data_IF_945471189397
#
_entry.id   IF_945471189397
#
_cell.length_a   1.000
_cell.length_b   1.000
_cell.length_c   1.000
_cell.angle_alpha   90.00
_cell.angle_beta   90.00
_cell.angle_gamma   90.00
#
_symmetry.space_group_name_H-M   'P 1'
#
loop_
_entity.id
_entity.type
_entity.pdbx_description
1 polymer ?
#
# COMPACT_ATOMS: atom_id res chain seq x y z
N UNK A 1 -7.92 5.11 -7.89
CA UNK A 1 -7.47 4.03 -8.79
C UNK A 1 -5.67 3.67 -8.59
N UNK A 2 -5.77 2.78 -8.34
CA UNK A 2 -3.64 2.94 -8.74
C UNK A 2 -3.35 2.91 -10.12
N UNK A 3 -2.17 3.82 -10.87
CA UNK A 3 -1.17 3.88 -11.78
C UNK A 3 -1.39 2.69 -12.01
N UNK A 4 -1.96 2.38 -13.83
CA UNK A 4 -1.23 0.72 -14.18
C UNK A 4 0.25 0.89 -13.80
N UNK A 5 1.53 1.25 -14.17
CA UNK A 5 2.34 0.58 -13.72
C UNK A 5 2.68 0.08 -11.98
N UNK A 6 2.34 1.18 -11.14
CA UNK A 6 2.17 0.56 -9.55
C UNK A 6 1.57 -1.31 -10.13
N UNK A 7 0.47 -1.35 -10.37
CA UNK A 7 0.20 -2.50 -10.34
C UNK A 7 1.08 -3.44 -11.27
N UNK A 8 1.38 -3.31 -12.24
CA UNK A 8 2.27 -3.78 -12.65
C UNK A 8 3.08 -4.73 -11.71
N UNK A 9 3.96 -3.53 -11.01
CA UNK A 9 4.81 -4.07 -9.94
C UNK A 9 4.09 -4.68 -8.41
N UNK A 10 3.52 -4.61 -8.28
CA UNK A 10 2.17 -5.11 -7.17
C UNK A 10 1.73 -6.26 -7.55
N UNK A 11 1.54 -7.36 -8.53
CA UNK A 11 1.23 -8.19 -8.87
C UNK A 11 2.22 -8.80 -9.64
N UNK A 12 3.47 -8.60 -9.59
CA UNK A 12 4.46 -9.16 -8.97
C UNK A 12 5.53 -9.55 -8.25
N UNK A 13 4.95 -8.89 -7.29
CA UNK A 13 5.86 -9.18 -5.52
C UNK A 13 4.72 -9.90 -5.17
N UNK A 14 3.20 -9.80 -5.42
CA UNK A 14 2.22 -10.38 -4.43
C UNK A 14 1.26 -11.36 -5.05
N UNK A 15 1.26 -12.66 -4.35
CA UNK A 15 0.26 -13.51 -4.83
C UNK A 15 -1.43 -12.90 -4.91
N UNK A 16 -2.24 -13.53 -6.35
CA UNK A 16 -3.34 -13.23 -6.37
C UNK A 16 -4.10 -12.57 -5.76
N UNK A 17 -4.70 -13.71 -4.60
CA UNK A 17 -5.28 -13.42 -3.58
C UNK A 17 -4.64 -11.84 -2.75
N UNK A 18 -3.81 -11.78 -2.42
CA UNK A 18 -2.89 -10.74 -1.64
C UNK A 18 -3.04 -9.12 -2.70
N UNK A 19 -2.35 -9.61 -3.72
CA UNK A 19 -2.97 -8.31 -4.46
C UNK A 19 -4.16 -7.93 -4.51
N UNK A 20 -5.10 -8.62 -4.51
CA UNK A 20 -6.82 -8.19 -4.44
C UNK A 20 -7.25 -7.83 -3.42
N UNK A 21 -6.63 -8.66 -2.14
CA UNK A 21 -6.97 -8.05 -0.95
C UNK A 21 -6.09 -6.37 -0.32
N UNK A 22 -5.42 -6.01 -1.04
CA UNK A 22 -4.33 -5.03 -1.26
C UNK A 22 -4.59 -4.11 -1.77
N UNK A 23 -5.35 -4.77 -3.00
CA UNK A 23 -6.25 -3.08 -3.77
C UNK A 23 -7.80 -2.93 -3.23
N UNK A 24 -8.45 -3.90 -2.68
CA UNK A 24 -9.53 -3.74 -1.44
C UNK A 24 -9.10 -2.67 -0.37
N UNK A 25 -7.91 -2.93 0.45
CA UNK A 25 -7.30 -2.25 1.60
C UNK A 25 -7.32 -0.57 1.06
N UNK A 26 -6.83 -0.54 0.15
CA UNK A 26 -5.84 0.73 -0.64
C UNK A 26 -7.63 1.80 -0.76
N UNK A 27 -8.58 0.89 -1.42
CA UNK A 27 -10.13 1.62 -2.06
C UNK A 27 -10.12 1.77 -0.69
N UNK A 28 -10.21 1.06 0.48
CA UNK A 28 -10.67 1.54 2.04
C UNK A 28 -10.33 2.09 2.90
N UNK A 29 -9.04 2.44 2.73
CA UNK A 29 -8.07 3.28 3.08
C UNK A 29 -8.47 5.31 2.75
N UNK A 30 -8.40 4.52 1.32
CA UNK A 30 -8.73 6.09 0.53
C UNK A 30 -9.92 6.57 0.87
N UNK A 31 -11.55 6.02 1.36
CA UNK A 31 -12.40 6.16 1.36
C UNK A 31 -12.53 6.87 2.73
N UNK A 32 -12.08 6.28 3.99
CA UNK A 32 -11.96 6.42 5.45
C UNK A 32 -11.24 7.41 5.85
N UNK A 33 -9.87 7.22 5.61
CA UNK A 33 -8.56 8.62 5.36
C UNK A 33 -8.06 8.65 6.70
N UNK A 34 -8.74 7.66 7.62
CA UNK A 34 -8.01 7.19 9.09
C UNK A 34 -7.18 5.53 8.97
N UNK A 35 -5.64 5.64 9.33
CA UNK A 35 -5.08 4.51 9.56
C UNK A 35 -5.53 3.47 11.26
N UNK A 36 -6.53 3.38 11.63
CA UNK A 36 -6.98 2.69 12.56
C UNK A 36 -7.18 1.01 12.25
N UNK A 37 -6.25 0.22 12.79
CA UNK A 37 -7.02 -1.04 12.49
C UNK A 37 -8.36 -1.01 12.94
N UNK A 38 -8.92 -0.58 13.59
CA UNK A 38 -10.53 -1.47 14.04
C UNK A 38 -11.08 -0.86 12.79
N UNK A 39 -11.36 0.47 12.63
CA UNK A 39 -11.92 1.31 11.25
C UNK A 39 -11.56 0.99 10.43
N UNK A 40 -10.42 0.63 9.37
CA UNK A 40 -10.11 -0.67 8.57
C UNK A 40 -11.02 -1.99 8.71
N UNK A 41 -10.79 -2.54 9.86
CA UNK A 41 -11.07 -3.87 10.19
C UNK A 41 -12.87 -3.89 9.89
N UNK A 42 -13.43 -2.52 10.27
CA UNK A 42 -14.94 -2.57 10.28
C UNK A 42 -15.53 -2.00 8.81
N UNK A 43 -14.90 -1.35 8.00
CA UNK A 43 -15.09 -1.07 6.42
C UNK A 43 -14.85 -1.96 5.39
N UNK A 44 -13.51 -3.06 6.30
CA UNK A 44 -13.34 -4.21 5.32
C UNK A 44 -14.61 -4.66 4.57
N UNK A 45 -15.35 -4.70 2.98
CA UNK A 45 -16.15 -5.25 2.92
C UNK A 45 -16.40 -6.69 2.36
N UNK A 46 -16.19 -7.62 3.56
CA UNK A 46 -16.05 -8.68 3.94
C UNK A 46 -17.20 -9.40 4.79
N UNK A 47 -18.00 -10.34 4.17
CA UNK A 47 -19.48 -10.63 5.16
C UNK A 47 -18.59 -11.77 6.24
N UNK A 48 -17.94 -11.33 6.77
CA UNK A 48 -17.17 -12.13 8.73
C UNK A 48 -16.93 -11.72 9.33
N UNK A 49 -17.05 -12.09 10.72
CA UNK A 49 -16.67 -11.65 11.96
C UNK A 49 -15.62 -10.51 11.91
N UNK A 50 -16.04 -9.41 12.89
CA UNK A 50 -15.22 -8.21 12.72
C UNK A 50 -13.42 -8.88 13.23
N UNK A 51 -14.05 -9.68 14.23
CA UNK A 51 -12.21 -10.43 14.92
C UNK A 51 -11.80 -11.14 13.53
N UNK A 52 -12.10 -11.38 12.63
CA UNK A 52 -11.93 -12.75 11.53
C UNK A 52 -11.15 -11.38 10.57
N UNK A 53 -11.50 -10.34 10.37
CA UNK A 53 -11.37 -8.98 9.43
C UNK A 53 -10.01 -8.87 9.83
N UNK A 54 -9.90 -7.90 11.45
CA UNK A 54 -9.11 -7.80 12.14
C UNK A 54 -7.92 -8.57 12.07
N UNK A 55 -8.24 -9.91 12.19
CA UNK A 55 -6.90 -10.75 12.62
C UNK A 55 -6.09 -11.15 10.79
N UNK A 56 -7.40 -11.11 10.34
CA UNK A 56 -6.95 -10.88 8.41
C UNK A 56 -5.96 -10.01 8.42
N UNK A 57 -6.32 -8.21 8.63
CA UNK A 57 -5.82 -6.99 8.21
C UNK A 57 -4.58 -7.60 9.17
N UNK A 58 -4.23 -7.47 10.55
CA UNK A 58 -2.86 -8.04 11.01
C UNK A 58 -2.14 -8.73 9.95
N UNK A 59 -2.62 -10.14 9.90
CA UNK A 59 -1.64 -10.92 9.32
C UNK A 59 -1.15 -10.45 7.48
N UNK A 60 -1.75 -9.69 7.13
CA UNK A 60 -1.55 -9.22 6.02
C UNK A 60 -0.42 -8.25 6.01
N UNK A 61 -0.57 -7.13 7.06
CA UNK A 61 0.58 -6.32 6.95
C UNK A 61 1.49 -6.86 7.95
N UNK A 62 2.06 -7.91 8.05
CA UNK A 62 3.24 -8.33 8.82
C UNK A 62 3.57 -9.37 7.40
N UNK A 63 2.69 -9.43 6.44
CA UNK A 63 3.52 -9.97 5.20
C UNK A 63 5.31 -9.85 4.75
N UNK A 64 5.87 -10.78 4.69
CA UNK A 64 7.44 -10.54 4.23
C UNK A 64 7.25 -9.65 3.13
N UNK A 65 6.46 -9.63 2.23
CA UNK A 65 6.32 -9.06 0.93
C UNK A 65 5.65 -7.63 0.77
N UNK A 66 5.80 -7.18 1.82
CA UNK A 66 4.87 -5.47 2.37
C UNK A 66 6.29 -4.74 3.33
N UNK A 67 7.36 -5.28 2.52
CA UNK A 67 8.68 -4.67 3.00
C UNK A 67 9.14 -3.17 1.85
N UNK A 68 9.95 -2.13 2.50
CA UNK A 68 10.35 -1.33 2.07
C UNK A 68 11.11 -1.29 0.42
N UNK A 69 11.76 -2.39 0.29
CA UNK A 69 12.58 -3.28 -0.40
C UNK A 69 11.94 -3.54 -1.85
N UNK A 70 10.64 -4.52 -1.13
CA UNK A 70 10.29 -5.55 -2.20
C UNK A 70 8.98 -4.20 -2.92
N UNK A 71 8.45 -3.50 -2.36
CA UNK A 71 6.97 -2.57 -2.48
C UNK A 71 7.62 -1.08 -3.04
N UNK A 72 8.29 -0.43 -2.04
CA UNK A 72 8.25 0.95 -2.45
C UNK A 72 9.54 1.53 -3.37
N UNK A 73 10.63 0.88 -2.93
CA UNK A 73 11.87 0.94 -3.49
C UNK A 73 11.53 0.71 -5.38
N UNK A 74 11.09 -0.52 -5.85
CA UNK A 74 10.45 -0.58 -7.46
C UNK A 74 9.34 0.89 -7.75
N UNK A 75 8.39 1.12 -6.78
CA UNK A 75 7.87 2.34 -7.20
C UNK A 75 8.16 3.56 -7.06
N UNK A 76 8.83 3.74 -6.23
CA UNK A 76 10.18 4.70 -6.01
C UNK A 76 11.07 4.84 -7.41
N UNK A 77 11.57 3.83 -8.23
CA UNK A 77 12.47 3.82 -9.51
C UNK A 77 11.30 4.32 -10.50
N UNK A 78 10.08 3.66 -10.60
CA UNK A 78 9.24 4.38 -11.65
C UNK A 78 9.22 5.46 -11.63
N UNK A 79 8.77 6.36 -10.56
CA UNK A 79 8.56 7.50 -10.29
C UNK A 79 9.81 8.38 -10.77
N UNK A 80 10.87 8.13 -10.28
CA UNK A 80 12.21 8.46 -10.70
C UNK A 80 12.18 8.39 -12.26
N UNK A 81 12.05 7.33 -13.10
CA UNK A 81 12.39 7.48 -14.61
C UNK A 81 11.33 7.85 -15.12
N UNK A 82 10.31 8.08 -14.71
CA UNK A 82 8.98 8.82 -15.15
C UNK A 82 8.54 10.39 -15.37
N UNK A 83 9.27 10.71 -14.16
CA UNK A 83 8.63 12.34 -13.81
C UNK A 83 10.24 13.01 -13.80
N UNK A 84 11.58 12.07 -13.46
CA UNK A 84 12.71 13.39 -13.33
C UNK A 84 13.61 12.73 -14.43
N UNK A 85 14.16 13.40 -15.24
CA UNK A 85 15.60 13.41 -16.08
C UNK A 85 17.06 13.28 -15.68
N UNK A 86 17.41 12.15 -16.32
CA UNK A 86 18.87 11.74 -15.61
C UNK A 86 19.67 13.61 -15.49
N UNK A 87 21.24 13.31 -14.67
CA UNK A 87 21.50 14.69 -14.64
C UNK A 87 21.01 15.80 -14.27
N UNK A 88 19.56 16.31 -13.75
CA UNK A 88 19.09 17.74 -13.38
C UNK A 88 19.05 17.53 -11.80
N UNK A 89 18.56 18.33 -11.28
CA UNK A 89 18.54 18.52 -9.57
C UNK A 89 17.40 18.44 -9.58
N UNK A 90 17.05 17.38 -8.45
CA UNK A 90 15.99 16.97 -8.36
C UNK A 90 15.57 17.83 -6.09
N UNK A 91 14.64 18.76 -6.35
CA UNK A 91 14.56 19.20 -5.31
C UNK A 91 13.75 18.45 -4.34
N UNK A 92 14.01 18.15 -3.28
CA UNK A 92 13.30 16.62 -2.23
C UNK A 92 12.87 17.75 -1.33
N UNK A 93 11.65 17.48 -0.88
CA UNK A 93 10.96 18.67 0.33
C UNK A 93 10.63 16.88 1.37
N UNK A 94 11.52 17.39 1.88
CA UNK A 94 11.92 16.37 3.59
C UNK A 94 10.89 16.96 4.56
N UNK A 95 9.53 16.37 4.86
CA UNK A 95 9.46 16.93 6.34
C UNK A 95 9.25 15.93 7.86
N UNK A 96 9.27 16.39 8.77
CA UNK A 96 9.20 14.71 10.02
C UNK A 96 7.76 14.94 10.18
N UNK A 97 6.78 13.97 10.13
CA UNK A 97 5.50 13.49 10.51
C UNK A 97 6.11 12.52 11.97
N UNK A 98 5.39 13.09 12.81
CA UNK A 98 5.25 12.32 13.85
C UNK A 98 4.50 11.47 14.28
N UNK A 99 4.44 9.70 14.34
CA UNK A 99 3.31 9.32 14.24
C UNK A 99 2.98 8.98 15.24
N UNK A 100 3.62 9.10 16.32
CA UNK A 100 2.75 8.82 17.90
C UNK A 100 3.08 7.45 18.37
#
# INVERSE_FOLDING_TARGET
MLQESYQKILRNQFKTADFIFLSILITVLQSIKKVNLEKLANALPIGIKFESRRRRLQRFLVLNNLKIETVWHPILSVIMSTYFQPNKIVYVAIDRTNWG
#
